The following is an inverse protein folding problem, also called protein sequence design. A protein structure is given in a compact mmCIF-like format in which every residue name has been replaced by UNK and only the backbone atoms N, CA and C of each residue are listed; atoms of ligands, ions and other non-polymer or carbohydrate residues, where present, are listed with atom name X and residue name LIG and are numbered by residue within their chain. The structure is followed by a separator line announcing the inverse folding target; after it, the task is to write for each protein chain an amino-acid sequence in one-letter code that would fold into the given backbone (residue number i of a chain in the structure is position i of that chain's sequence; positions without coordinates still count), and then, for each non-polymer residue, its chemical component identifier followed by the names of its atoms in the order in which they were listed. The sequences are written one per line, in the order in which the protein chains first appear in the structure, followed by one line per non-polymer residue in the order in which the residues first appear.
data_IF_191782199417
#
_entry.id   IF_191782199417
#
_cell.length_a   1.000
_cell.length_b   1.000
_cell.length_c   1.000
_cell.angle_alpha   90.00
_cell.angle_beta   90.00
_cell.angle_gamma   90.00
#
_symmetry.space_group_name_H-M   'P 1'
#
loop_
_entity.id
_entity.type
_entity.pdbx_description
1 polymer ?
#
# COMPACT_ATOMS: atom_id res chain seq x y z
N UNK A 1 20.89 -8.88 33.53
CA UNK A 1 19.81 -7.92 33.89
C UNK A 1 18.22 -8.14 33.27
N UNK A 2 17.74 -8.53 34.35
CA UNK A 2 16.45 -8.96 33.64
C UNK A 2 15.15 -8.23 33.06
N UNK A 3 14.39 -8.01 32.32
CA UNK A 3 13.89 -6.48 31.79
C UNK A 3 12.39 -7.66 32.17
N UNK A 4 11.59 -6.79 32.91
CA UNK A 4 10.65 -7.57 33.39
C UNK A 4 8.92 -6.83 31.89
N UNK A 5 8.61 -8.36 31.41
CA UNK A 5 7.24 -8.27 30.74
C UNK A 5 6.22 -7.02 31.33
N UNK A 6 6.07 -5.79 31.64
CA UNK A 6 4.96 -5.45 32.08
C UNK A 6 3.99 -4.88 31.20
N UNK A 7 2.99 -6.07 30.84
CA UNK A 7 1.75 -5.96 29.94
C UNK A 7 0.76 -5.32 31.04
N UNK A 8 -0.34 -4.66 30.62
CA UNK A 8 -1.41 -3.85 30.97
C UNK A 8 -1.35 -2.82 32.59
N UNK A 9 -1.55 -1.98 31.88
CA UNK A 9 -2.12 -0.82 32.96
C UNK A 9 -3.13 0.03 32.14
N UNK A 10 -4.78 -0.69 32.20
CA UNK A 10 -5.59 -0.28 31.36
C UNK A 10 -5.85 1.16 31.09
N UNK A 11 -6.12 2.01 29.67
CA UNK A 11 -7.12 2.69 29.66
C UNK A 11 -8.38 2.30 29.06
N UNK A 12 -9.53 2.59 30.25
CA UNK A 12 -11.03 1.95 29.70
C UNK A 12 -11.44 3.31 29.03
N UNK A 13 -11.74 3.20 27.74
CA UNK A 13 -11.66 4.36 26.82
C UNK A 13 -13.41 3.41 26.29
N UNK A 14 -14.12 4.47 27.28
CA UNK A 14 -15.83 4.46 26.44
C UNK A 14 -15.72 4.66 25.00
N UNK A 15 -16.60 3.71 23.81
CA UNK A 15 -16.75 4.16 22.67
C UNK A 15 -17.56 5.24 22.13
N UNK A 16 -17.68 5.48 23.64
CA UNK A 16 -18.98 7.56 22.84
C UNK A 16 -17.67 8.46 23.32
N UNK A 17 -16.91 8.85 23.86
CA UNK A 17 -15.83 10.02 23.85
C UNK A 17 -15.29 10.37 22.57
N UNK A 18 -15.02 9.47 21.35
CA UNK A 18 -14.03 10.08 20.05
C UNK A 18 -14.97 10.87 19.02
N UNK A 19 -16.05 11.71 19.74
CA UNK A 19 -16.10 12.94 18.94
C UNK A 19 -15.44 13.75 18.56
N UNK A 20 -14.89 13.82 17.39
CA UNK A 20 -13.57 14.47 17.03
C UNK A 20 -12.61 14.58 16.08
N UNK A 21 -12.88 13.58 14.64
CA UNK A 21 -11.95 13.84 13.72
C UNK A 21 -12.91 13.35 12.20
N UNK A 22 -12.97 14.03 11.74
CA UNK A 22 -13.92 13.71 10.23
C UNK A 22 -13.07 12.78 9.93
N UNK A 23 -13.72 11.19 9.40
CA UNK A 23 -12.85 10.24 8.66
C UNK A 23 -13.51 11.07 6.94
N UNK A 24 -12.32 10.42 6.12
CA UNK A 24 -12.74 10.79 4.51
C UNK A 24 -13.50 9.93 3.76
N UNK A 25 -14.63 9.95 3.70
CA UNK A 25 -15.55 9.33 2.89
C UNK A 25 -14.97 8.03 2.16
N UNK A 26 -15.64 6.88 3.48
CA UNK A 26 -15.85 5.93 3.91
C UNK A 26 -16.90 5.64 2.56
N UNK A 27 -17.11 4.83 1.45
CA UNK A 27 -18.45 5.13 0.52
C UNK A 27 -19.07 3.70 1.41
N UNK A 28 -19.78 3.86 2.33
CA UNK A 28 -20.59 2.90 2.76
C UNK A 28 -21.53 2.35 2.30
N UNK A 29 -21.12 1.74 0.93
CA UNK A 29 -22.65 0.85 0.19
C UNK A 29 -23.61 0.42 0.89
N UNK A 30 -24.15 0.88 1.83
CA UNK A 30 -25.09 0.60 2.32
C UNK A 30 -26.73 0.29 1.14
N UNK A 31 -27.10 -0.57 1.04
CA UNK A 31 -28.19 -1.02 0.79
C UNK A 31 -29.26 -0.85 1.47
N UNK A 32 -29.81 0.42 1.11
CA UNK A 32 -31.34 1.36 1.84
C UNK A 32 -32.44 0.76 1.67
N UNK A 33 -32.75 -0.39 1.99
CA UNK A 33 -34.10 -1.01 1.55
C UNK A 33 -35.08 -0.52 2.00
N UNK A 34 -35.71 0.48 1.15
CA UNK A 34 -37.06 1.14 1.07
C UNK A 34 -38.66 -0.26 0.66
N UNK A 35 -39.18 -0.39 1.43
CA UNK A 35 -40.12 -1.27 1.20
C UNK A 35 -40.98 -0.44 -0.28
N UNK A 36 -42.10 -1.74 -0.79
CA UNK A 36 -42.69 -0.74 -1.90
C UNK A 36 -43.24 -2.18 -2.42
N UNK A 37 -44.52 -2.65 -2.55
CA UNK A 37 -45.31 -3.84 -2.63
C UNK A 37 -45.81 -3.54 -4.81
N UNK A 38 -44.98 -3.93 -5.48
CA UNK A 38 -45.49 -4.39 -7.03
C UNK A 38 -44.33 -4.89 -7.37
N UNK A 39 -45.21 -6.45 -6.76
CA UNK A 39 -44.54 -7.86 -7.13
C UNK A 39 -43.73 -8.35 -8.53
N UNK A 40 -43.44 -7.87 -9.27
CA UNK A 40 -43.20 -8.15 -10.61
C UNK A 40 -41.96 -7.26 -11.73
N UNK A 41 -42.55 -6.25 -12.14
CA UNK A 41 -41.97 -5.44 -13.07
C UNK A 41 -40.80 -4.44 -12.00
N UNK A 42 -40.85 -3.93 -10.51
CA UNK A 42 -40.70 -3.11 -9.40
C UNK A 42 -39.16 -4.51 -9.41
N UNK A 43 -39.29 -5.65 -9.16
CA UNK A 43 -37.92 -6.57 -8.62
C UNK A 43 -36.84 -6.57 -10.07
N UNK A 44 -37.28 -6.44 -11.16
CA UNK A 44 -36.87 -6.41 -12.53
C UNK A 44 -35.99 -5.50 -12.30
N UNK A 45 -36.73 -4.16 -12.25
CA UNK A 45 -35.91 -2.86 -12.87
C UNK A 45 -34.97 -2.36 -11.00
N UNK A 46 -35.49 -2.78 -10.05
CA UNK A 46 -34.13 -3.17 -9.03
C UNK A 46 -33.09 -3.87 -9.24
N UNK A 47 -33.74 -4.77 -9.37
CA UNK A 47 -32.88 -5.95 -9.45
C UNK A 47 -31.41 -5.27 -10.91
N UNK A 48 -32.12 -4.90 -11.72
CA UNK A 48 -31.27 -4.41 -12.70
C UNK A 48 -30.73 -2.82 -12.22
N UNK A 49 -30.99 -2.30 -11.31
CA UNK A 49 -30.02 -0.88 -10.55
C UNK A 49 -29.33 -1.39 -9.74
N UNK A 50 -29.47 -2.20 -8.98
CA UNK A 50 -28.10 -2.83 -7.81
C UNK A 50 -26.77 -3.62 -8.57
N UNK A 51 -27.40 -4.18 -9.83
CA UNK A 51 -26.62 -4.15 -11.12
C UNK A 51 -25.80 -3.38 -11.28
N UNK A 52 -26.41 -2.23 -11.93
CA UNK A 52 -25.83 -1.07 -12.11
C UNK A 52 -24.97 -0.25 -11.54
N UNK A 53 -25.22 -0.23 -10.38
CA UNK A 53 -25.10 0.51 -8.84
C UNK A 53 -23.54 -0.53 -8.59
N UNK A 54 -23.82 -2.18 -8.69
CA UNK A 54 -22.24 -3.22 -8.68
C UNK A 54 -21.32 -2.82 -9.53
N UNK A 55 -21.47 -2.22 -10.73
CA UNK A 55 -20.76 -1.92 -11.87
C UNK A 55 -20.36 -0.87 -12.08
N UNK A 56 -20.84 0.09 -11.97
CA UNK A 56 -20.55 1.59 -11.29
C UNK A 56 -19.53 1.28 -10.34
N UNK A 57 -19.67 0.89 -8.73
CA UNK A 57 -18.75 0.58 -8.26
C UNK A 57 -17.60 0.29 -8.17
N UNK A 58 -17.77 -1.40 -9.06
CA UNK A 58 -16.90 -1.81 -9.30
C UNK A 58 -15.97 -1.11 -10.61
N UNK A 59 -16.15 -0.32 -11.12
CA UNK A 59 -15.54 0.58 -12.20
C UNK A 59 -14.68 1.63 -11.57
N UNK A 60 -15.26 2.47 -10.54
CA UNK A 60 -14.91 3.60 -9.93
C UNK A 60 -13.58 2.99 -8.94
N UNK A 61 -13.40 1.74 -7.88
CA UNK A 61 -12.48 0.82 -8.23
C UNK A 61 -11.56 0.04 -8.55
N UNK A 62 -12.09 0.09 -9.98
CA UNK A 62 -10.62 -0.08 -11.18
C UNK A 62 -10.08 1.08 -11.63
N UNK A 63 -10.70 2.05 -11.40
CA UNK A 63 -9.97 3.21 -12.18
C UNK A 63 -9.47 4.19 -10.64
N UNK A 64 -9.67 3.54 -9.45
CA UNK A 64 -8.58 4.55 -8.33
C UNK A 64 -7.47 3.15 -8.29
N UNK A 65 -7.71 1.83 -8.54
CA UNK A 65 -6.32 1.20 -8.76
C UNK A 65 -5.75 1.75 -10.03
N UNK A 66 -5.77 1.95 -10.99
CA UNK A 66 -5.26 2.39 -12.28
C UNK A 66 -4.40 3.78 -11.71
N UNK A 67 -5.32 4.88 -11.41
CA UNK A 67 -4.27 6.24 -10.94
C UNK A 67 -3.09 5.91 -10.25
N UNK A 68 -3.79 4.79 -9.12
CA UNK A 68 -2.63 4.24 -8.03
C UNK A 68 -1.67 4.02 -8.78
N UNK A 69 -1.84 2.83 -9.43
CA UNK A 69 -0.80 2.27 -10.33
C UNK A 69 0.10 3.40 -11.50
N UNK A 70 -0.39 4.52 -11.89
CA UNK A 70 0.46 5.24 -12.85
C UNK A 70 0.83 6.28 -11.91
N UNK A 71 0.77 6.43 -10.68
CA UNK A 71 1.96 7.50 -9.72
C UNK A 71 2.69 7.22 -9.29
N UNK A 72 2.41 5.49 -9.12
CA UNK A 72 3.73 4.68 -8.41
C UNK A 72 4.74 4.52 -9.14
N UNK A 73 4.17 4.27 -10.79
CA UNK A 73 5.02 4.14 -11.97
C UNK A 73 5.90 5.50 -11.89
N UNK A 74 5.09 6.57 -12.04
CA UNK A 74 6.04 7.74 -12.03
C UNK A 74 6.75 8.38 -11.21
N UNK A 75 6.29 7.99 -9.87
CA UNK A 75 7.75 8.40 -8.49
C UNK A 75 8.85 7.55 -8.58
N UNK A 76 8.29 5.64 -9.13
CA UNK A 76 9.69 4.98 -9.20
C UNK A 76 10.31 5.51 -10.59
N UNK A 77 10.04 6.18 -11.43
CA UNK A 77 10.52 6.42 -12.72
C UNK A 77 11.63 7.87 -12.66
N UNK A 78 10.96 9.13 -11.79
CA UNK A 78 11.29 9.99 -11.28
C UNK A 78 12.63 9.51 -10.13
N UNK A 79 12.26 8.63 -9.30
CA UNK A 79 13.64 7.98 -8.59
C UNK A 79 14.77 7.54 -9.57
N UNK A 80 14.51 6.90 -9.90
CA UNK A 80 15.18 6.65 -11.21
C UNK A 80 16.34 7.48 -11.60
N UNK A 81 15.46 8.31 -12.48
CA UNK A 81 15.73 9.51 -13.08
C UNK A 81 16.67 10.53 -12.29
N UNK A 82 16.31 10.68 -10.99
CA UNK A 82 17.31 11.49 -9.75
C UNK A 82 18.83 10.80 -9.42
N UNK A 83 18.42 9.53 -9.26
CA UNK A 83 19.16 8.97 -8.88
C UNK A 83 20.54 8.65 -10.07
N UNK A 84 20.10 8.61 -11.63
CA UNK A 84 20.98 8.78 -12.64
C UNK A 84 21.71 10.34 -12.21
N UNK A 85 20.87 11.20 -12.40
CA UNK A 85 21.07 12.47 -12.59
C UNK A 85 22.45 12.81 -11.58
N UNK A 86 22.16 12.38 -9.78
CA UNK A 86 23.12 12.57 -9.12
C UNK A 86 24.17 11.67 -9.24
N UNK A 87 24.04 10.85 -10.17
CA UNK A 87 25.45 10.31 -10.19
C UNK A 87 26.06 10.97 -11.34
N UNK A 88 25.84 11.23 -12.56
CA UNK A 88 26.18 12.38 -13.16
C UNK A 88 26.80 13.71 -12.73
N UNK A 89 26.57 14.29 -11.24
CA UNK A 89 26.93 15.42 -10.50
C UNK A 89 28.08 14.97 -9.98
N UNK A 90 28.27 14.13 -9.93
CA UNK A 90 29.80 13.68 -9.08
C UNK A 90 30.75 14.20 -9.98
N UNK A 91 31.81 15.22 -9.82
CA UNK A 91 32.62 15.54 -11.00
C UNK A 91 33.98 14.58 -11.11
N UNK A 92 34.30 13.41 -10.07
CA UNK A 92 35.28 12.54 -10.05
C UNK A 92 35.03 11.11 -10.17
N UNK A 93 33.91 10.68 -10.45
CA UNK A 93 33.36 9.44 -10.72
C UNK A 93 33.77 8.87 -12.27
N UNK A 94 34.37 8.18 -12.52
CA UNK A 94 35.06 8.09 -14.02
C UNK A 94 33.96 7.07 -14.45
N UNK A 95 34.16 7.21 -15.41
CA UNK A 95 32.53 6.42 -16.59
C UNK A 95 33.14 4.68 -15.87
N UNK A 96 34.53 4.32 -15.64
CA UNK A 96 34.12 2.71 -15.18
C UNK A 96 33.36 2.60 -13.98
N UNK A 97 33.69 3.66 -12.69
CA UNK A 97 33.38 3.63 -11.50
C UNK A 97 31.39 4.19 -11.41
N UNK A 98 31.07 5.15 -12.42
CA UNK A 98 29.45 5.24 -12.84
C UNK A 98 29.21 3.90 -13.24
N UNK A 99 29.19 2.89 -13.95
CA UNK A 99 29.04 1.71 -14.14
C UNK A 99 28.82 0.92 -13.02
N UNK A 100 30.35 1.08 -11.97
CA UNK A 100 30.16 -0.02 -11.17
C UNK A 100 28.80 0.50 -10.08
N UNK A 101 29.17 1.89 -9.86
CA UNK A 101 27.62 2.35 -9.31
C UNK A 101 26.40 1.87 -9.84
N UNK A 102 26.00 1.93 -11.07
CA UNK A 102 24.91 1.48 -11.55
C UNK A 102 24.77 -0.60 -11.21
N UNK A 103 25.99 -0.86 -11.89
CA UNK A 103 25.73 -2.40 -11.37
C UNK A 103 25.92 -2.78 -9.68
N UNK A 104 26.08 -1.82 -9.18
CA UNK A 104 26.32 -2.27 -7.49
C UNK A 104 24.61 -1.78 -6.93
N UNK A 105 23.97 -1.03 -8.05
CA UNK A 105 22.64 -0.66 -7.64
C UNK A 105 21.49 -1.29 -8.21
N UNK A 106 21.72 -2.09 -9.18
CA UNK A 106 21.30 -2.81 -9.99
C UNK A 106 20.95 -4.01 -8.87
N UNK A 107 21.76 -4.56 -8.70
CA UNK A 107 22.17 -5.74 -8.08
C UNK A 107 21.26 -5.48 -6.02
N UNK A 108 21.76 -4.45 -5.57
CA UNK A 108 20.88 -4.30 -4.14
C UNK A 108 19.44 -3.89 -4.49
N UNK A 109 18.60 -3.35 -5.66
CA UNK A 109 17.69 -3.39 -6.39
C UNK A 109 17.24 -4.68 -6.01
N UNK A 110 17.61 -5.56 -6.84
CA UNK A 110 17.32 -6.65 -7.25
C UNK A 110 17.31 -7.65 -5.56
N UNK A 111 17.85 -7.62 -5.04
CA UNK A 111 17.80 -8.18 -3.60
C UNK A 111 16.97 -7.53 -2.64
N UNK A 112 16.34 -6.33 -2.94
CA UNK A 112 15.11 -5.67 -2.23
C UNK A 112 13.98 -5.76 -3.02
N UNK A 113 14.01 -6.31 -4.22
CA UNK A 113 12.54 -6.83 -4.53
C UNK A 113 12.53 -8.23 -4.45
N UNK A 114 13.46 -9.34 -4.39
CA UNK A 114 13.47 -10.57 -3.91
C UNK A 114 13.12 -10.81 -2.30
N UNK A 115 13.55 -9.62 -1.46
CA UNK A 115 13.02 -9.86 -0.02
C UNK A 115 11.59 -9.36 0.26
N UNK A 116 10.88 -8.19 -0.54
CA UNK A 116 9.88 -7.83 -0.74
C UNK A 116 8.62 -9.12 -1.25
N UNK A 117 9.20 -9.79 -1.70
CA UNK A 117 8.78 -11.00 -2.60
C UNK A 117 8.29 -12.17 -1.05
N UNK A 118 9.50 -12.06 0.01
CA UNK A 118 9.44 -13.01 0.98
C UNK A 118 8.14 -12.63 1.45
N UNK A 119 7.29 -14.17 2.46
CA UNK A 119 6.88 -14.02 3.68
C UNK A 119 7.18 -13.15 4.92
N UNK A 120 6.64 -12.12 5.69
CA UNK A 120 6.55 -11.70 6.69
C UNK A 120 7.84 -12.95 7.77
N UNK A 121 7.21 -13.67 8.05
CA UNK A 121 8.17 -14.63 8.95
C UNK A 121 9.41 -15.01 8.54
N UNK A 122 9.53 -15.42 6.59
CA UNK A 122 10.64 -15.57 6.46
C UNK A 122 11.63 -13.75 6.42
N UNK A 123 10.76 -13.05 6.08
CA UNK A 123 11.84 -11.43 6.55
C UNK A 123 12.03 -11.29 7.80
N UNK A 124 11.50 -11.90 8.21
CA UNK A 124 11.94 -11.59 10.23
C UNK A 124 13.26 -12.19 10.21
N UNK A 125 13.04 -13.58 9.84
CA UNK A 125 14.44 -14.56 10.06
C UNK A 125 15.88 -14.16 9.27
N UNK A 126 15.33 -13.76 7.92
CA UNK A 126 16.51 -12.58 7.17
C UNK A 126 16.77 -11.65 8.11
N UNK A 127 16.30 -10.86 8.64
CA UNK A 127 16.86 -9.90 9.22
C UNK A 127 17.21 -10.08 10.42
N UNK A 128 16.83 -10.67 10.96
CA UNK A 128 17.67 -11.64 12.37
C UNK A 128 19.34 -12.71 12.14
N UNK A 129 18.96 -13.17 11.07
CA UNK A 129 20.50 -13.64 10.23
C UNK A 129 21.20 -12.72 10.51
N UNK A 130 20.77 -11.07 9.21
CA UNK A 130 22.06 -10.09 8.93
C UNK A 130 22.07 -9.29 10.07
N UNK A 131 21.42 -9.22 11.02
CA UNK A 131 21.74 -8.33 12.29
C UNK A 131 22.98 -9.00 12.92
N UNK A 132 22.63 -10.70 13.29
CA UNK A 132 24.01 -10.93 13.94
C UNK A 132 25.26 -11.12 13.49
N UNK A 133 24.82 -11.08 12.35
CA UNK A 133 26.20 -11.62 11.46
C UNK A 133 27.01 -10.37 11.05
N UNK A 134 26.97 -9.22 11.11
CA UNK A 134 27.10 -7.71 11.62
C UNK A 134 27.60 -7.16 13.01
N UNK A 135 28.54 -7.23 13.50
CA UNK A 135 28.88 -7.27 14.91
C UNK A 135 29.02 -5.71 14.96
#
# INVERSE_FOLDING_TARGET
MEFAIMYNQGMNVSPEDMMGARPGRYNDCRLSSSGSKRKHRGWTIMTVNVIHEAIDCTNDLLRAIAEWLKITRHEEDAIRREVIRQLQVIPQLSVLDSVQCMMLMIQKLTIIKAFLDLSDDIKLAYCNTILHNNP
#
